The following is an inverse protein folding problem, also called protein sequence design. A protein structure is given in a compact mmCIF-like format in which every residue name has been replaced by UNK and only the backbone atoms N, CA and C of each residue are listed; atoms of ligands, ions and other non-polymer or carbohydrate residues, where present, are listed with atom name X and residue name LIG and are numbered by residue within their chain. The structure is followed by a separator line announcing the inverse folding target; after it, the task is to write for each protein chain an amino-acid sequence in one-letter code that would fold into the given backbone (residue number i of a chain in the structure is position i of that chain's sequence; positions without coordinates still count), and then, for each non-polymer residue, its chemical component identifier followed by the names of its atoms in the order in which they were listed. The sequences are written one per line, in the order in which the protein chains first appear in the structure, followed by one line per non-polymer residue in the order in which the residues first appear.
data_IF_319799961592
#
_entry.id   IF_319799961592
#
_cell.length_a   1.000
_cell.length_b   1.000
_cell.length_c   1.000
_cell.angle_alpha   90.00
_cell.angle_beta   90.00
_cell.angle_gamma   90.00
#
_symmetry.space_group_name_H-M   'P 1'
#
loop_
_entity.id
_entity.type
_entity.pdbx_description
1 polymer ?
#
# COMPACT_ATOMS: atom_id res chain seq x y z
N UNK A 1 -20.55 5.07 5.40
CA UNK A 1 -19.80 4.22 4.72
C UNK A 1 -20.20 2.76 5.92
N UNK A 2 -19.80 2.91 7.27
CA UNK A 2 -19.32 1.78 7.84
C UNK A 2 -20.82 1.22 8.22
N UNK A 3 -21.95 2.03 8.53
CA UNK A 3 -23.33 1.73 8.40
C UNK A 3 -23.07 0.37 7.63
N UNK A 4 -23.31 0.89 6.03
CA UNK A 4 -23.62 0.41 4.52
C UNK A 4 -23.14 -1.22 4.88
N UNK A 5 -21.77 -1.03 5.17
CA UNK A 5 -20.96 -2.70 5.62
C UNK A 5 -21.71 -3.14 5.97
N UNK A 6 -22.10 -2.48 7.18
CA UNK A 6 -22.42 -3.32 8.52
C UNK A 6 -23.84 -4.69 8.34
N UNK A 7 -24.67 -3.35 7.45
CA UNK A 7 -25.74 -3.88 7.22
C UNK A 7 -25.53 -5.10 6.49
N UNK A 8 -24.71 -4.49 4.84
CA UNK A 8 -24.47 -5.98 4.08
C UNK A 8 -23.49 -7.31 4.84
N UNK A 9 -23.06 -7.04 5.80
CA UNK A 9 -22.10 -8.05 6.71
C UNK A 9 -23.62 -8.86 7.40
N UNK A 10 -24.11 -8.42 8.10
CA UNK A 10 -25.39 -8.73 8.91
C UNK A 10 -25.90 -9.58 7.79
N UNK A 11 -26.58 -8.93 7.16
CA UNK A 11 -27.42 -9.87 5.88
C UNK A 11 -26.66 -10.56 5.18
N UNK A 12 -25.64 -10.66 4.66
CA UNK A 12 -24.85 -11.94 4.13
C UNK A 12 -24.87 -13.05 5.10
N UNK A 13 -24.51 -13.03 6.56
CA UNK A 13 -24.20 -14.35 7.67
C UNK A 13 -25.89 -13.90 8.52
N UNK A 14 -27.01 -13.63 8.17
CA UNK A 14 -28.35 -14.05 8.53
C UNK A 14 -27.95 -13.61 10.22
N UNK A 15 -27.18 -12.60 10.78
CA UNK A 15 -27.15 -12.28 12.00
C UNK A 15 -26.92 -10.51 12.30
N UNK A 16 -26.61 -10.33 13.51
CA UNK A 16 -26.35 -8.59 14.06
C UNK A 16 -25.30 -8.44 14.64
N UNK A 17 -24.30 -9.57 14.32
CA UNK A 17 -22.52 -9.36 15.19
C UNK A 17 -21.78 -8.75 14.34
N UNK A 18 -21.98 -8.26 13.16
CA UNK A 18 -20.84 -7.10 12.80
C UNK A 18 -21.16 -5.69 14.20
N UNK A 19 -19.76 -5.45 14.40
CA UNK A 19 -20.13 -4.19 15.23
C UNK A 19 -18.86 -3.58 14.79
N UNK A 20 -19.60 -2.00 14.95
CA UNK A 20 -18.85 -0.95 14.30
C UNK A 20 -18.28 0.21 15.26
N UNK A 21 -16.58 0.52 14.88
CA UNK A 21 -16.12 1.20 15.74
C UNK A 21 -15.65 2.48 15.50
N UNK A 22 -15.87 3.93 16.15
CA UNK A 22 -15.51 5.11 15.70
C UNK A 22 -13.91 5.03 15.54
N UNK A 23 -13.13 4.10 16.32
CA UNK A 23 -11.83 4.29 15.91
C UNK A 23 -11.16 2.69 16.47
N UNK A 24 -10.09 2.95 15.51
CA UNK A 24 -9.34 1.28 15.10
C UNK A 24 -8.53 0.74 16.68
N UNK A 25 -8.75 1.95 17.43
CA UNK A 25 -8.27 1.09 19.42
C UNK A 25 -9.69 0.02 19.77
N UNK A 26 -10.71 0.31 19.39
CA UNK A 26 -11.42 -0.55 19.83
C UNK A 26 -12.01 -1.59 19.28
N UNK A 27 -11.39 -1.79 17.50
CA UNK A 27 -10.94 -3.44 17.12
C UNK A 27 -9.46 -3.70 17.85
N UNK A 28 -8.81 -3.14 18.00
CA UNK A 28 -7.68 -3.73 18.68
C UNK A 28 -7.94 -4.43 19.81
N UNK A 29 -8.21 -3.82 20.61
CA UNK A 29 -8.14 -4.35 21.91
C UNK A 29 -9.24 -5.57 22.04
N UNK A 30 -10.15 -5.95 21.13
CA UNK A 30 -10.44 -7.05 21.17
C UNK A 30 -9.74 -8.65 21.51
N UNK A 31 -10.07 -9.63 22.46
CA UNK A 31 -9.40 -10.65 21.87
C UNK A 31 -10.03 -11.41 21.27
N UNK A 32 -10.84 -11.53 20.54
CA UNK A 32 -11.39 -12.49 19.72
C UNK A 32 -11.01 -11.92 18.01
N UNK A 33 -10.42 -11.04 18.21
CA UNK A 33 -9.94 -10.84 16.74
C UNK A 33 -8.35 -11.22 16.37
N UNK A 34 -8.14 -12.60 15.92
CA UNK A 34 -6.83 -12.65 15.90
C UNK A 34 -5.92 -12.03 14.42
N UNK A 35 -6.35 -11.38 13.45
CA UNK A 35 -6.15 -10.90 12.15
C UNK A 35 -6.88 -9.30 12.02
N UNK A 36 -6.29 -8.68 11.38
CA UNK A 36 -7.21 -7.73 10.45
C UNK A 36 -7.07 -7.10 9.20
N UNK A 37 -7.53 -6.60 8.06
CA UNK A 37 -7.51 -5.73 7.02
C UNK A 37 -7.13 -4.65 6.91
N UNK A 38 -6.46 -3.86 6.76
CA UNK A 38 -6.13 -2.15 6.58
C UNK A 38 -6.04 -2.02 5.23
N UNK A 39 -7.12 -1.06 4.96
CA UNK A 39 -7.81 -0.97 3.29
C UNK A 39 -8.02 0.80 3.74
N UNK A 40 -7.12 1.53 4.67
CA UNK A 40 -7.33 2.95 5.16
C UNK A 40 -6.29 3.57 3.38
N UNK A 41 -6.24 5.13 4.03
CA UNK A 41 -5.51 5.53 3.07
C UNK A 41 -3.95 4.89 3.37
N UNK A 42 -3.18 5.66 2.37
CA UNK A 42 -1.52 5.13 1.99
C UNK A 42 -1.00 5.71 3.57
N UNK A 43 -1.50 6.64 3.87
CA UNK A 43 -0.54 7.57 5.13
C UNK A 43 -1.00 6.67 6.56
N UNK A 44 -1.79 5.83 6.42
CA UNK A 44 -2.33 5.09 7.63
C UNK A 44 -1.60 3.59 7.51
N UNK A 45 -1.29 3.31 6.69
CA UNK A 45 -1.12 1.76 6.43
C UNK A 45 -0.13 1.53 7.55
N UNK A 46 1.38 1.98 7.17
CA UNK A 46 2.18 1.60 8.22
C UNK A 46 2.08 2.08 9.95
N UNK A 47 1.34 3.10 9.99
CA UNK A 47 0.75 3.13 11.35
C UNK A 47 -0.30 2.28 12.06
N UNK A 48 -1.12 2.03 11.27
CA UNK A 48 -2.09 0.82 11.78
C UNK A 48 -1.41 -0.07 11.58
N UNK A 49 -0.73 -0.84 10.59
CA UNK A 49 -0.04 -2.37 10.96
C UNK A 49 0.76 -2.11 12.29
N UNK A 50 1.49 -1.18 12.42
CA UNK A 50 2.52 -1.27 13.74
C UNK A 50 1.34 -1.06 14.97
N UNK A 51 0.43 -0.35 14.89
CA UNK A 51 -0.56 -0.16 16.08
C UNK A 51 -0.85 -1.70 16.28
N UNK A 52 -1.41 -2.68 15.11
CA UNK A 52 -2.11 -3.77 14.75
C UNK A 52 -1.32 -4.79 15.46
N UNK A 53 0.23 -4.62 15.25
CA UNK A 53 1.25 -5.67 15.51
C UNK A 53 1.24 -5.63 16.93
N UNK A 54 1.30 -4.59 17.19
CA UNK A 54 1.67 -4.41 19.12
C UNK A 54 0.10 -4.83 19.62
N UNK A 55 -0.65 -4.43 19.17
CA UNK A 55 -1.78 -5.32 19.74
C UNK A 55 -1.67 -7.07 19.16
N UNK A 56 -0.92 -7.65 19.25
CA UNK A 56 -1.20 -9.11 19.02
C UNK A 56 -1.61 -9.37 17.57
N UNK A 57 -2.23 -8.85 16.71
CA UNK A 57 -2.90 -9.15 15.61
C UNK A 57 -1.95 -9.26 14.29
N UNK A 58 -2.64 -10.77 13.23
CA UNK A 58 -1.92 -10.19 12.49
C UNK A 58 -2.47 -9.48 11.24
N UNK A 59 -1.91 -9.50 10.19
CA UNK A 59 -2.14 -8.02 9.34
C UNK A 59 -2.13 -8.71 7.60
N UNK A 60 -3.35 -8.02 7.13
CA UNK A 60 -3.22 -8.02 5.56
C UNK A 60 -3.54 -6.60 5.23
N UNK A 61 -2.19 -6.22 4.94
CA UNK A 61 -1.96 -4.19 4.62
C UNK A 61 -2.47 -4.28 3.10
N UNK A 62 -3.20 -3.18 2.57
CA UNK A 62 -3.38 -2.94 0.83
C UNK A 62 -1.71 -2.00 1.14
N UNK A 63 -1.63 -2.20 -0.37
CA UNK A 63 -0.52 -1.46 -0.51
C UNK A 63 -0.64 -0.03 -0.93
N UNK A 64 0.37 0.68 -1.31
CA UNK A 64 1.50 1.01 -0.61
C UNK A 64 1.85 0.64 1.07
N UNK A 65 2.19 -0.32 1.39
CA UNK A 65 2.14 -0.76 2.96
C UNK A 65 2.66 0.50 3.79
N UNK A 66 3.74 1.42 3.08
CA UNK A 66 4.16 2.86 3.88
C UNK A 66 4.25 4.02 2.58
N UNK A 67 4.77 4.59 3.31
CA UNK A 67 5.05 6.46 2.44
C UNK A 67 6.41 6.62 2.17
N UNK A 68 7.23 5.59 2.86
CA UNK A 68 8.83 5.96 2.87
C UNK A 68 9.67 5.20 3.31
N UNK A 69 10.78 5.05 3.84
CA UNK A 69 11.77 3.84 3.87
C UNK A 69 11.78 3.90 5.09
N UNK A 70 11.66 5.00 6.33
CA UNK A 70 11.79 4.74 7.76
C UNK A 70 10.24 3.98 8.26
N UNK A 71 9.56 4.16 7.67
CA UNK A 71 7.93 3.73 7.59
C UNK A 71 8.49 1.71 7.54
N UNK A 72 8.85 1.72 6.37
CA UNK A 72 9.03 0.52 6.18
C UNK A 72 9.73 -0.50 7.11
N UNK A 73 10.73 0.35 7.35
CA UNK A 73 12.04 -0.39 8.68
C UNK A 73 11.12 -0.44 10.16
N UNK A 74 10.55 0.63 10.23
CA UNK A 74 9.98 0.57 11.54
C UNK A 74 8.61 -0.57 11.60
N UNK A 75 8.32 -0.87 10.37
CA UNK A 75 6.97 -1.76 10.35
C UNK A 75 7.50 -3.07 10.28
N UNK A 76 8.67 -3.12 9.35
CA UNK A 76 9.47 -4.68 9.44
C UNK A 76 9.66 -5.17 10.84
N UNK A 77 10.89 -4.20 11.55
CA UNK A 77 11.48 -4.26 13.04
C UNK A 77 10.39 -4.55 13.88
N UNK A 78 9.38 -3.90 13.60
CA UNK A 78 7.80 -4.16 14.88
C UNK A 78 6.69 -5.76 14.18
N UNK A 79 7.02 -5.70 12.77
CA UNK A 79 6.37 -7.31 12.79
C UNK A 79 7.28 -8.28 13.42
N UNK A 80 8.48 -8.26 13.04
CA UNK A 80 9.87 -9.23 13.29
C UNK A 80 9.62 -9.50 15.01
N UNK A 81 9.70 -8.19 15.65
CA UNK A 81 9.75 -7.89 17.40
C UNK A 81 8.32 -8.46 17.59
N UNK A 82 7.26 -8.56 17.57
CA UNK A 82 5.92 -8.94 17.92
C UNK A 82 5.76 -10.15 17.06
N UNK A 83 6.34 -10.72 16.67
CA UNK A 83 6.21 -12.05 16.02
C UNK A 83 4.94 -12.73 14.81
N UNK A 84 4.21 -11.55 14.69
CA UNK A 84 2.93 -11.52 13.66
C UNK A 84 3.41 -11.41 12.15
N UNK A 85 2.63 -12.36 11.45
CA UNK A 85 1.98 -12.82 10.26
C UNK A 85 1.48 -11.42 9.12
N UNK A 86 2.37 -10.43 8.37
CA UNK A 86 2.14 -9.73 7.65
C UNK A 86 2.15 -9.93 6.25
N UNK A 87 0.80 -9.76 5.91
CA UNK A 87 0.77 -9.89 4.11
C UNK A 87 0.37 -8.56 3.49
N UNK A 88 1.49 -8.21 2.77
CA UNK A 88 1.23 -7.55 1.78
C UNK A 88 -0.13 -7.49 0.49
N UNK A 89 -0.84 -6.26 0.20
CA UNK A 89 -1.38 -6.33 -0.64
C UNK A 89 -1.65 -6.49 -1.70
N UNK A 90 -0.25 -7.28 -2.00
CA UNK A 90 0.25 -7.20 -3.72
C UNK A 90 -0.74 -8.39 -4.38
N UNK A 91 -1.97 -8.28 -4.48
CA UNK A 91 -2.89 -9.01 -5.32
C UNK A 91 -3.06 -9.71 -6.81
N UNK A 92 -1.59 -8.48 -7.12
CA UNK A 92 -2.03 -9.24 -8.74
C UNK A 92 -0.87 -10.88 -8.71
N UNK A 93 -0.38 -11.39 -7.40
CA UNK A 93 0.34 -12.39 -7.05
C UNK A 93 -0.68 -13.57 -7.39
N UNK A 94 -1.58 -13.11 -6.64
CA UNK A 94 -3.22 -14.29 -6.68
C UNK A 94 -4.00 -14.02 -8.45
N UNK A 95 -3.66 -13.75 -9.39
CA UNK A 95 -3.63 -13.64 -11.00
C UNK A 95 -3.18 -14.57 -11.28
N UNK A 96 -4.22 -15.79 -11.91
CA UNK A 96 -3.27 -16.65 -12.59
C UNK A 96 -2.72 -17.09 -13.57
N UNK A 97 -2.72 -15.44 -14.68
CA UNK A 97 -1.72 -15.20 -15.89
C UNK A 97 -0.48 -14.53 -15.78
N UNK A 98 -0.73 -14.04 -14.43
CA UNK A 98 0.90 -13.28 -13.63
C UNK A 98 1.44 -14.38 -13.03
N UNK A 99 0.91 -15.54 -12.42
CA UNK A 99 1.53 -16.04 -12.07
C UNK A 99 1.67 -17.32 -12.76
N UNK A 100 1.19 -17.66 -14.01
CA UNK A 100 1.83 -18.18 -14.88
C UNK A 100 3.44 -17.63 -15.69
N UNK A 101 2.85 -16.50 -15.79
CA UNK A 101 3.75 -15.67 -16.19
C UNK A 101 5.41 -15.86 -15.53
N UNK A 102 4.94 -15.49 -14.52
CA UNK A 102 6.08 -15.94 -13.37
C UNK A 102 7.00 -17.64 -13.54
N UNK A 103 5.76 -18.43 -13.27
CA UNK A 103 6.11 -19.48 -12.95
C UNK A 103 7.27 -20.09 -14.42
N UNK A 104 6.73 -19.71 -15.63
CA UNK A 104 7.77 -19.66 -16.78
C UNK A 104 8.52 -19.15 -16.91
N UNK A 105 8.87 -17.70 -16.21
CA UNK A 105 10.49 -16.96 -16.05
C UNK A 105 11.58 -17.91 -15.32
N UNK A 106 10.88 -18.31 -13.69
CA UNK A 106 11.75 -19.18 -12.89
C UNK A 106 11.61 -20.52 -13.01
N UNK A 107 10.81 -21.30 -13.70
CA UNK A 107 11.16 -22.65 -14.82
C UNK A 107 12.29 -22.79 -15.46
N UNK A 108 12.86 -21.69 -16.06
CA UNK A 108 13.71 -21.55 -17.35
C UNK A 108 13.10 -21.70 -18.69
N UNK A 109 11.83 -21.44 -18.72
CA UNK A 109 11.29 -21.75 -20.08
C UNK A 109 11.60 -20.56 -20.72
N UNK A 110 11.48 -19.48 -20.19
CA UNK A 110 11.97 -18.02 -21.05
C UNK A 110 13.77 -18.01 -21.67
N UNK A 111 14.47 -19.35 -20.99
CA UNK A 111 15.73 -18.80 -20.74
C UNK A 111 16.71 -18.26 -19.53
N UNK A 112 17.60 -17.99 -20.07
CA UNK A 112 18.15 -16.67 -18.32
C UNK A 112 17.62 -15.65 -18.87
N UNK A 113 16.85 -15.10 -18.03
CA UNK A 113 16.25 -13.75 -17.36
C UNK A 113 17.26 -13.02 -17.15
N UNK A 114 17.49 -11.78 -17.60
CA UNK A 114 18.53 -10.97 -17.56
C UNK A 114 18.73 -9.24 -17.25
N UNK A 115 16.97 -9.38 -18.23
CA UNK A 115 16.04 -7.82 -17.74
C UNK A 115 14.48 -8.09 -17.40
N UNK A 116 14.09 -7.56 -16.71
CA UNK A 116 12.55 -7.01 -16.43
C UNK A 116 12.53 -6.13 -16.32
N UNK A 117 10.98 -4.94 -16.83
CA UNK A 117 10.53 -3.87 -17.23
C UNK A 117 9.36 -4.07 -16.03
N UNK A 118 9.12 -3.15 -15.53
CA UNK A 118 7.89 -2.34 -14.94
C UNK A 118 7.36 -1.17 -15.52
N UNK A 119 6.52 -0.88 -16.11
CA UNK A 119 5.60 -0.21 -16.56
C UNK A 119 4.80 0.44 -15.58
N UNK A 120 5.08 1.60 -15.07
CA UNK A 120 4.02 2.45 -13.87
C UNK A 120 3.38 3.82 -14.64
N UNK A 121 2.19 3.89 -14.45
CA UNK A 121 1.08 4.59 -14.81
C UNK A 121 1.19 6.13 -14.14
N UNK A 122 1.56 6.63 -15.47
CA UNK A 122 1.93 8.61 -14.61
C UNK A 122 0.77 8.77 -13.92
N UNK A 123 0.55 9.18 -12.54
CA UNK A 123 -0.24 9.83 -12.17
C UNK A 123 -0.79 11.55 -12.57
N UNK A 124 -1.38 12.27 -12.43
CA UNK A 124 -1.23 13.51 -12.28
C UNK A 124 -0.76 13.85 -10.78
N UNK A 125 0.59 14.88 -10.81
CA UNK A 125 0.82 15.72 -9.79
C UNK A 125 0.26 16.64 -9.22
N UNK A 126 -0.30 17.23 -8.16
CA UNK A 126 -0.25 18.24 -7.75
C UNK A 126 0.94 18.63 -6.38
N UNK A 127 1.70 19.58 -6.81
CA UNK A 127 2.49 20.26 -5.76
C UNK A 127 2.32 21.02 -4.29
N UNK A 128 1.05 21.51 -4.79
CA UNK A 128 0.67 22.57 -4.14
C UNK A 128 -1.04 21.92 -3.22
N UNK A 129 -0.95 22.51 -1.81
CA UNK A 129 -2.05 22.34 -1.00
C UNK A 129 -3.34 22.86 -2.43
N UNK A 130 -4.30 22.25 -1.91
CA UNK A 130 -5.61 22.53 -2.35
C UNK A 130 -6.30 23.72 -1.84
N UNK A 131 -7.26 24.52 -2.16
CA UNK A 131 -7.11 25.61 -1.37
C UNK A 131 -7.89 25.56 -0.28
N UNK A 132 -7.64 26.62 1.24
CA UNK A 132 -8.55 25.90 2.54
C UNK A 132 -10.18 26.45 2.43
N UNK A 133 -10.85 25.63 3.11
CA UNK A 133 -11.92 25.19 3.09
C UNK A 133 -12.69 25.35 4.64
N UNK A 134 -13.89 25.45 4.96
CA UNK A 134 -14.42 25.59 6.39
C UNK A 134 -13.99 24.24 6.78
N UNK A 135 -14.08 23.25 7.59
CA UNK A 135 -13.98 22.18 7.87
C UNK A 135 -15.10 21.46 7.86
N UNK A 136 -15.75 20.75 8.05
CA UNK A 136 -16.99 19.95 8.34
C UNK A 136 -17.46 19.41 9.77
N UNK A 137 -18.20 19.26 9.77
CA UNK A 137 -18.99 18.70 11.33
C UNK A 137 -18.27 17.45 11.26
N UNK A 138 -17.36 17.41 12.44
CA UNK A 138 -16.58 16.17 13.03
C UNK A 138 -17.31 14.99 13.42
N UNK A 139 -18.66 14.96 13.15
CA UNK A 139 -19.45 14.16 13.50
C UNK A 139 -19.89 13.01 11.77
N UNK A 140 -19.14 13.85 11.06
CA UNK A 140 -19.24 13.65 9.65
C UNK A 140 -18.76 13.19 8.70
N UNK A 141 -16.76 14.29 9.06
CA UNK A 141 -15.86 13.55 8.75
C UNK A 141 -14.75 14.79 9.73
N UNK A 142 -14.15 13.88 10.41
CA UNK A 142 -13.16 13.91 11.56
C UNK A 142 -11.45 14.41 10.80
N UNK A 143 -11.50 15.74 10.80
CA UNK A 143 -10.44 15.83 9.91
C UNK A 143 -9.04 15.42 10.36
N UNK A 144 -8.93 15.73 11.42
CA UNK A 144 -8.45 15.24 12.32
C UNK A 144 -7.92 13.82 12.19
N UNK A 145 -8.64 12.91 12.86
CA UNK A 145 -8.40 11.58 11.97
C UNK A 145 -8.19 11.46 10.92
N UNK A 146 -9.23 12.11 9.37
CA UNK A 146 -8.51 11.68 8.26
C UNK A 146 -7.24 12.13 8.08
N UNK A 147 -6.39 12.90 8.66
CA UNK A 147 -5.25 13.53 8.72
C UNK A 147 -4.48 12.13 8.92
N UNK A 148 -4.31 11.64 10.18
CA UNK A 148 -3.61 10.95 11.00
C UNK A 148 -2.54 11.26 11.11
N UNK A 149 -1.36 10.90 10.82
CA UNK A 149 0.14 10.95 10.58
C UNK A 149 0.54 11.74 9.61
N UNK A 150 -0.19 12.15 8.68
CA UNK A 150 0.06 13.23 7.58
C UNK A 150 -0.08 14.28 8.13
N UNK A 151 0.73 15.28 7.37
CA UNK A 151 1.31 16.81 8.20
C UNK A 151 -0.20 17.23 7.80
N UNK A 152 -0.45 18.31 9.08
CA UNK A 152 -1.17 18.82 9.10
C UNK A 152 -1.54 20.15 7.96
N UNK A 153 -2.54 19.80 7.08
CA UNK A 153 -2.93 21.26 6.02
C UNK A 153 -4.46 21.20 6.31
N UNK A 154 -4.99 22.84 6.03
CA UNK A 154 -6.33 23.05 5.91
C UNK A 154 -7.40 21.64 4.91
N UNK A 155 -8.25 22.09 5.51
CA UNK A 155 -9.01 20.68 4.82
C UNK A 155 -9.95 21.59 3.52
N UNK A 156 -10.30 20.40 2.25
CA UNK A 156 -10.63 20.26 1.34
C UNK A 156 -11.55 19.30 0.75
N UNK A 157 -12.90 19.52 0.29
CA UNK A 157 -13.81 18.64 0.24
C UNK A 157 -12.81 17.45 -0.73
N UNK A 158 -12.45 17.79 -1.95
CA UNK A 158 -11.61 17.09 -2.99
C UNK A 158 -10.62 16.09 -2.00
N UNK A 159 -9.78 15.94 -1.35
CA UNK A 159 -9.04 15.06 -0.60
C UNK A 159 -9.75 13.95 -0.24
N UNK A 160 -11.52 14.15 0.24
CA UNK A 160 -12.19 13.16 0.75
C UNK A 160 -12.72 12.20 -0.38
N UNK A 161 -12.55 13.18 -0.93
CA UNK A 161 -13.12 12.42 -2.74
C UNK A 161 -12.25 11.34 -3.81
N UNK A 162 -11.04 10.76 -3.15
CA UNK A 162 -10.10 10.73 -4.01
C UNK A 162 -9.16 11.11 -4.36
N UNK A 163 -9.07 12.59 -4.05
CA UNK A 163 -7.86 12.98 -5.12
C UNK A 163 -6.41 13.33 -4.55
N UNK A 164 -6.41 12.98 -2.68
CA UNK A 164 -5.31 12.97 -2.14
C UNK A 164 -4.34 12.07 -2.87
N UNK A 165 -4.53 11.05 -3.50
CA UNK A 165 -3.36 10.07 -4.21
C UNK A 165 -2.57 11.30 -4.86
N UNK A 166 -2.96 12.38 -5.44
CA UNK A 166 -2.47 13.37 -6.57
C UNK A 166 -1.59 14.20 -5.60
N UNK A 167 -1.44 14.37 -4.25
CA UNK A 167 -0.38 15.47 -3.36
C UNK A 167 0.64 14.28 -3.11
N UNK A 168 1.83 14.55 -3.81
CA UNK A 168 2.85 13.74 -3.43
C UNK A 168 3.36 14.16 -1.83
N UNK A 169 3.99 13.52 -0.86
CA UNK A 169 4.56 13.36 0.25
C UNK A 169 3.55 13.85 1.43
N UNK A 170 2.04 14.39 0.69
CA UNK A 170 0.72 14.48 2.02
C UNK A 170 0.35 13.52 2.40
N UNK A 171 -0.19 12.66 1.37
CA UNK A 171 -0.90 11.91 2.00
C UNK A 171 -0.87 10.19 1.06
N UNK A 172 -0.31 10.64 0.00
CA UNK A 172 -0.03 9.34 -0.76
C UNK A 172 1.36 9.18 -1.40
N UNK A 173 1.61 7.89 -0.86
CA UNK A 173 3.77 7.34 -1.78
C UNK A 173 3.56 7.97 -2.49
N UNK A 174 2.97 8.13 -3.47
CA UNK A 174 3.11 8.91 -5.03
C UNK A 174 2.92 8.07 -5.95
N UNK A 175 3.70 8.17 -7.53
CA UNK A 175 3.45 7.40 -8.65
C UNK A 175 4.22 6.36 -8.67
N UNK A 176 5.63 5.84 -7.50
CA UNK A 176 6.29 4.82 -7.86
C UNK A 176 5.56 3.78 -6.77
N UNK A 177 5.60 3.78 -5.63
CA UNK A 177 4.90 3.20 -4.59
C UNK A 177 2.96 2.56 -5.24
N UNK A 178 2.41 3.77 -5.72
CA UNK A 178 1.21 3.48 -5.62
C UNK A 178 0.97 2.27 -7.17
N UNK A 179 1.48 2.58 -8.33
CA UNK A 179 1.51 1.59 -9.73
C UNK A 179 2.48 0.78 -9.25
N UNK A 180 3.77 0.99 -8.94
CA UNK A 180 5.00 0.25 -8.97
C UNK A 180 4.40 -0.62 -8.12
N UNK A 181 4.02 -0.35 -6.97
CA UNK A 181 4.06 -1.97 -6.02
C UNK A 181 3.16 -2.90 -6.74
N UNK A 182 2.65 -2.97 -7.77
CA UNK A 182 1.88 -3.73 -8.68
C UNK A 182 2.90 -5.00 -9.80
N UNK A 183 3.97 -3.67 -10.60
CA UNK A 183 4.16 -4.35 -11.25
C UNK A 183 6.08 -4.13 -10.86
N UNK A 184 6.35 -3.55 -10.21
CA UNK A 184 7.47 -3.82 -9.58
C UNK A 184 7.51 -5.61 -8.61
N UNK A 185 6.56 -5.42 -7.94
CA UNK A 185 6.46 -7.05 -7.22
C UNK A 185 6.19 -8.13 -8.20
N UNK A 186 5.80 -7.91 -9.25
CA UNK A 186 5.68 -9.05 -10.56
C UNK A 186 7.25 -9.07 -10.83
N UNK A 187 7.89 -8.08 -10.73
CA UNK A 187 9.07 -7.82 -12.21
C UNK A 187 10.13 -8.77 -10.92
N UNK A 188 10.14 -8.02 -9.47
CA UNK A 188 11.06 -9.02 -8.53
C UNK A 188 10.65 -10.85 -8.14
N UNK A 189 9.54 -11.00 -8.20
CA UNK A 189 8.83 -12.10 -8.17
C UNK A 189 9.56 -13.04 -9.41
N UNK A 190 9.48 -12.31 -10.38
CA UNK A 190 9.66 -13.12 -11.88
C UNK A 190 11.52 -13.26 -12.04
N UNK A 191 12.36 -12.47 -11.38
CA UNK A 191 12.92 -12.21 -11.16
C UNK A 191 14.04 -13.35 -9.79
N UNK A 192 12.88 -14.10 -9.23
CA UNK A 192 13.17 -14.87 -8.09
C UNK A 192 14.33 -13.97 -6.83
N UNK A 193 13.63 -12.72 -6.66
CA UNK A 193 14.17 -11.66 -5.63
C UNK A 193 13.61 -11.45 -4.48
N UNK A 194 12.67 -12.14 -4.06
CA UNK A 194 11.53 -11.87 -2.88
C UNK A 194 12.33 -11.55 -1.55
N UNK A 195 13.60 -12.58 -0.89
CA UNK A 195 14.16 -12.22 -0.30
C UNK A 195 15.27 -11.23 -0.20
N UNK A 196 15.19 -10.25 -0.99
CA UNK A 196 16.26 -9.40 -1.42
C UNK A 196 15.25 -7.87 -1.93
N UNK A 197 16.67 -6.83 -2.12
CA UNK A 197 16.15 -5.21 -2.74
C UNK A 197 17.01 -5.40 -3.76
N UNK A 198 17.03 -4.43 -4.87
CA UNK A 198 17.88 -4.30 -5.73
C UNK A 198 19.38 -3.74 -5.15
N UNK A 199 20.10 -3.61 -5.29
CA UNK A 199 21.72 -3.38 -4.81
C UNK A 199 22.39 -1.99 -5.19
N UNK A 200 21.77 -1.40 -6.16
CA UNK A 200 22.35 -0.48 -7.31
C UNK A 200 20.90 0.21 -7.73
N UNK A 201 21.13 1.96 -8.28
CA UNK A 201 19.99 2.18 -8.75
C UNK A 201 20.76 3.23 -9.50
N UNK A 202 20.23 3.88 -10.77
CA UNK A 202 20.75 4.94 -11.87
C UNK A 202 19.41 5.54 -12.31
N UNK A 203 19.31 6.63 -11.87
CA UNK A 203 18.29 7.24 -12.54
C UNK A 203 18.80 7.94 -14.41
N UNK A 204 18.76 7.04 -14.86
CA UNK A 204 18.38 7.59 -16.48
C UNK A 204 17.87 8.81 -16.91
N UNK A 205 16.40 9.01 -16.50
CA UNK A 205 15.94 10.45 -17.10
C UNK A 205 14.57 10.27 -15.33
N UNK A 206 14.00 11.57 -15.46
CA UNK A 206 12.79 11.98 -14.85
C UNK A 206 11.58 10.66 -14.95
N UNK A 207 11.60 10.06 -15.53
CA UNK A 207 10.61 8.53 -16.19
C UNK A 207 11.58 7.32 -16.34
N UNK A 208 12.54 7.35 -16.15
CA UNK A 208 13.78 5.87 -16.61
C UNK A 208 14.57 5.42 -15.51
N UNK A 209 14.24 4.61 -14.54
CA UNK A 209 15.18 3.93 -13.42
C UNK A 209 15.74 2.82 -13.51
N UNK A 210 17.00 2.70 -13.57
CA UNK A 210 17.09 1.09 -13.52
C UNK A 210 17.73 0.33 -12.15
N UNK A 211 17.59 -0.38 -11.67
CA UNK A 211 18.22 -0.96 -10.57
C UNK A 211 18.76 -2.36 -10.90
N UNK A 212 19.40 -2.83 -10.32
CA UNK A 212 20.56 -4.36 -10.55
C UNK A 212 20.11 -4.93 -9.27
N UNK A 213 19.57 -6.37 -9.09
CA UNK A 213 19.79 -6.91 -8.11
C UNK A 213 21.29 -7.70 -7.84
N UNK A 214 21.64 -8.34 -6.62
CA UNK A 214 22.67 -9.18 -6.72
C UNK A 214 22.91 -10.05 -7.40
N UNK A 215 21.69 -11.11 -7.91
CA UNK A 215 21.61 -12.31 -8.87
C UNK A 215 22.35 -11.62 -10.42
N UNK A 216 22.18 -10.55 -10.26
CA UNK A 216 23.06 -10.08 -11.92
C UNK A 216 21.47 -9.32 -12.79
N UNK A 217 19.87 -9.51 -12.17
CA UNK A 217 18.78 -9.39 -13.19
C UNK A 217 19.25 -8.04 -12.80
N UNK A 218 18.24 -7.22 -14.16
CA UNK A 218 18.52 -5.78 -14.42
C UNK A 218 16.80 -5.77 -13.99
N UNK A 219 16.81 -4.26 -13.31
CA UNK A 219 15.13 -4.04 -13.15
C UNK A 219 15.40 -2.48 -14.09
N UNK A 220 13.92 -2.29 -14.87
CA UNK A 220 13.73 -0.87 -15.54
C UNK A 220 12.54 -0.46 -15.47
N UNK A 221 12.66 0.45 -14.51
CA UNK A 221 11.35 0.80 -14.41
C UNK A 221 11.11 2.48 -15.39
N UNK A 222 9.69 2.06 -15.62
CA UNK A 222 9.74 3.38 -16.56
C UNK A 222 8.15 3.88 -16.45
N UNK A 223 7.99 5.15 -16.04
CA UNK A 223 6.69 6.23 -16.17
C UNK A 223 6.03 6.42 -17.24
N UNK A 224 5.30 5.46 -17.56
CA UNK A 224 4.83 5.90 -18.83
C UNK A 224 2.91 6.49 -18.95
N UNK A 225 2.91 7.71 -19.77
CA UNK A 225 1.73 8.44 -19.92
C UNK A 225 0.84 7.61 -20.24
N UNK A 226 0.21 6.64 -19.88
CA UNK A 226 -0.69 5.64 -20.49
C UNK A 226 -1.70 6.39 -21.71
N UNK A 227 -1.44 6.03 -22.61
CA UNK A 227 -1.90 6.07 -23.79
C UNK A 227 -1.89 4.86 -24.47
#
# INVERSE_FOLDING_TARGET
RREIIKSKTDDHYGNTDCVVYDDMSGVLERDDIDAVIITTGDRWHATASIHAARAGKDIYCEKPCAMNIQECQELDDTIKKHQRVFQAGTQRRSVPNFKLAVDLAQQGKLGQIKEVHAGILKLQNYLKPLPAQPEPDPTIIDWDKWLGPAPQIPFHEDYCQGRWRNHKGLYSAWRLPEWGSHTIDLCQWAADADGTTPIEYEAESDSVIHAKYANGIKLVMRLSSGK
#
